data_IF_615130008243
#
_entry.id   IF_615130008243
#
_cell.length_a   1.000
_cell.length_b   1.000
_cell.length_c   1.000
_cell.angle_alpha   90.00
_cell.angle_beta   90.00
_cell.angle_gamma   90.00
#
_symmetry.space_group_name_H-M   'P 1'
#
loop_
_entity.id
_entity.type
_entity.pdbx_description
1 polymer ?
#
# COMPACT_ATOMS: atom_id res chain seq x y z
N UNK A 1 -7.48 10.49 -17.95
CA UNK A 1 -8.85 11.23 -18.52
C UNK A 1 -9.65 11.00 -19.13
N UNK A 2 -8.78 9.77 -20.10
CA UNK A 2 -9.78 9.37 -21.00
C UNK A 2 -10.28 7.96 -21.04
N UNK A 3 -10.24 7.56 -19.78
CA UNK A 3 -11.04 6.46 -19.28
C UNK A 3 -12.61 6.56 -18.95
N UNK A 4 -13.11 5.42 -19.59
CA UNK A 4 -14.49 5.23 -19.22
C UNK A 4 -15.38 5.06 -17.75
N UNK A 5 -13.70 4.39 -16.99
CA UNK A 5 -14.01 4.51 -15.72
C UNK A 5 -13.49 6.43 -14.72
N UNK A 6 -13.00 6.68 -15.51
CA UNK A 6 -12.84 8.42 -15.23
C UNK A 6 -11.93 8.18 -14.04
N UNK A 7 -12.14 8.81 -12.49
CA UNK A 7 -11.19 8.80 -11.37
C UNK A 7 -10.92 7.10 -10.98
N UNK A 8 -12.05 6.14 -11.64
CA UNK A 8 -11.80 4.65 -10.76
C UNK A 8 -11.08 4.18 -11.85
N UNK A 9 -10.77 4.53 -12.73
CA UNK A 9 -10.10 3.55 -13.70
C UNK A 9 -8.60 3.52 -12.90
N UNK A 10 -8.28 1.73 -13.35
CA UNK A 10 -7.53 1.16 -12.91
C UNK A 10 -5.97 1.82 -13.34
N UNK A 11 -5.23 2.36 -12.51
CA UNK A 11 -3.93 2.75 -12.97
C UNK A 11 -3.12 1.86 -12.49
N UNK A 12 -2.19 1.65 -13.72
CA UNK A 12 -0.50 1.02 -13.71
C UNK A 12 0.36 1.36 -12.61
N UNK A 13 0.73 0.54 -11.42
CA UNK A 13 1.60 0.79 -10.13
C UNK A 13 2.77 1.49 -10.58
N UNK A 14 2.39 3.25 -10.07
CA UNK A 14 3.94 4.27 -10.43
C UNK A 14 4.86 3.93 -9.36
N UNK A 15 5.73 2.74 -8.20
CA UNK A 15 6.36 2.96 -7.70
C UNK A 15 7.34 4.15 -7.81
N UNK A 16 7.90 5.00 -8.18
CA UNK A 16 9.10 6.29 -7.95
C UNK A 16 7.38 7.04 -7.57
N UNK A 17 6.10 7.31 -8.00
CA UNK A 17 5.58 8.09 -7.34
C UNK A 17 4.94 7.37 -5.97
N UNK A 18 4.98 5.91 -5.67
CA UNK A 18 4.73 5.88 -4.47
C UNK A 18 5.88 6.03 -3.47
N UNK A 19 7.33 6.03 -3.57
CA UNK A 19 8.68 5.86 -2.61
C UNK A 19 8.29 7.52 -2.45
N UNK A 20 7.81 8.12 -3.34
CA UNK A 20 8.02 10.18 -3.25
C UNK A 20 6.57 10.54 -1.99
N UNK A 21 5.65 9.91 -2.59
CA UNK A 21 4.36 10.15 -1.32
C UNK A 21 5.02 9.62 -0.48
N UNK A 22 5.38 8.11 0.15
CA UNK A 22 6.14 7.85 1.20
C UNK A 22 6.89 8.78 2.14
N UNK A 23 8.05 9.05 1.39
CA UNK A 23 9.13 9.67 1.76
C UNK A 23 8.39 11.38 1.96
N UNK A 24 7.75 11.90 1.25
CA UNK A 24 7.25 13.27 1.83
C UNK A 24 6.33 13.64 3.18
N UNK A 25 5.26 12.06 2.96
CA UNK A 25 4.99 11.89 4.97
C UNK A 25 5.28 11.61 6.10
N UNK A 26 6.79 10.85 5.34
CA UNK A 26 7.40 11.08 6.60
C UNK A 26 8.32 11.79 7.05
N UNK A 27 9.28 13.18 6.22
CA UNK A 27 9.30 14.18 6.32
C UNK A 27 8.24 15.36 7.27
N UNK A 28 7.07 15.14 6.62
CA UNK A 28 6.64 16.15 7.09
C UNK A 28 6.07 16.42 8.41
N UNK A 29 5.73 15.12 8.69
CA UNK A 29 5.07 14.56 10.19
C UNK A 29 6.20 14.34 11.23
N UNK A 30 7.67 14.65 10.59
CA UNK A 30 8.98 13.90 11.32
C UNK A 30 9.05 15.33 12.43
N UNK A 31 8.96 14.67 13.94
CA UNK A 31 8.80 15.53 14.94
C UNK A 31 7.50 16.46 15.50
N UNK A 32 6.53 16.25 14.04
CA UNK A 32 5.09 17.04 14.11
C UNK A 32 3.95 16.04 14.90
N UNK A 33 4.35 14.55 14.49
CA UNK A 33 3.04 13.76 14.77
C UNK A 33 3.45 12.47 14.30
N UNK A 34 2.18 11.66 14.18
CA UNK A 34 2.98 10.20 14.09
C UNK A 34 1.94 9.71 13.05
N UNK A 35 2.50 8.87 11.83
CA UNK A 35 2.07 8.26 10.84
C UNK A 35 0.85 6.74 11.23
N UNK A 36 -0.17 7.08 10.57
CA UNK A 36 -1.11 5.82 10.18
C UNK A 36 -0.23 4.90 9.15
N UNK A 37 0.23 3.77 9.23
CA UNK A 37 0.66 3.28 7.99
C UNK A 37 0.03 1.89 7.68
N UNK A 38 -0.91 2.06 6.23
CA UNK A 38 -1.66 1.21 5.76
C UNK A 38 -1.77 1.19 4.33
N UNK A 39 -1.37 -0.41 3.05
CA UNK A 39 -1.93 -0.28 2.12
C UNK A 39 -3.36 -1.11 2.02
N UNK A 40 -4.01 -1.61 2.71
CA UNK A 40 -5.30 -1.87 2.69
C UNK A 40 -6.00 -1.66 3.72
N UNK A 41 -7.22 -1.34 3.50
CA UNK A 41 -8.84 -0.85 4.46
C UNK A 41 -10.05 -1.89 3.77
N UNK A 42 -11.15 -1.64 4.47
CA UNK A 42 -12.24 -2.39 4.00
C UNK A 42 -12.55 -2.05 2.65
N UNK A 43 -12.49 -0.46 2.24
CA UNK A 43 -12.64 0.45 1.15
C UNK A 43 -11.62 -0.14 -0.25
N UNK A 44 -10.08 -0.41 0.27
CA UNK A 44 -9.68 -0.58 -0.63
C UNK A 44 -8.99 -2.08 -0.89
N UNK A 45 -8.92 -2.53 -2.11
CA UNK A 45 -8.70 -3.65 -2.68
C UNK A 45 -7.60 -3.97 -1.95
N UNK A 46 -7.03 -5.57 -1.90
CA UNK A 46 -6.14 -6.00 -1.50
C UNK A 46 -4.39 -5.81 -2.14
N UNK A 47 -3.29 -5.55 -1.41
CA UNK A 47 -2.55 -4.77 -2.04
C UNK A 47 -1.46 -5.33 -3.15
N UNK A 48 -1.20 -6.30 -2.88
CA UNK A 48 -0.89 -7.58 -3.44
C UNK A 48 -1.41 -7.94 -4.94
N UNK A 49 -3.07 -7.94 -5.12
CA UNK A 49 -3.73 -8.03 -5.77
C UNK A 49 -3.68 -7.09 -7.28
N UNK A 50 -3.56 -5.62 -6.64
CA UNK A 50 -3.49 -4.38 -7.17
C UNK A 50 -2.10 -4.25 -8.05
N UNK A 51 -1.01 -4.40 -7.03
CA UNK A 51 0.25 -3.74 -7.84
C UNK A 51 1.33 -4.91 -7.46
N UNK A 52 0.75 -5.85 -6.99
CA UNK A 52 1.86 -6.96 -6.42
C UNK A 52 2.09 -8.25 -7.42
N UNK A 53 2.18 -9.35 -7.22
CA UNK A 53 1.73 -10.57 -7.72
C UNK A 53 1.34 -11.39 -6.74
N UNK A 54 -0.62 -11.97 -6.97
CA UNK A 54 -1.25 -12.52 -5.67
C UNK A 54 -0.82 -14.54 -6.17
N UNK A 55 -0.18 -14.18 -7.54
CA UNK A 55 -0.11 -15.90 -7.89
C UNK A 55 1.09 -16.62 -7.58
N UNK A 56 1.55 -16.45 -8.25
CA UNK A 56 2.87 -17.67 -8.13
C UNK A 56 4.22 -16.87 -7.02
N UNK A 57 4.20 -15.48 -6.53
CA UNK A 57 4.90 -15.02 -6.20
C UNK A 57 3.97 -14.09 -5.05
N UNK A 58 3.15 -14.69 -4.25
CA UNK A 58 1.73 -13.91 -3.28
C UNK A 58 2.79 -14.04 -1.95
N UNK A 59 3.39 -14.86 -1.64
CA UNK A 59 3.89 -14.70 -0.43
C UNK A 59 5.33 -13.69 -0.59
N UNK A 60 6.14 -13.64 -1.43
CA UNK A 60 7.26 -13.03 -1.77
C UNK A 60 6.82 -11.39 -1.57
N UNK A 61 5.85 -11.30 -2.80
CA UNK A 61 4.76 -10.22 -3.02
C UNK A 61 4.36 -9.42 -1.46
N UNK A 62 3.78 -10.11 -0.72
CA UNK A 62 2.86 -9.57 0.74
C UNK A 62 4.05 -9.52 1.62
N UNK A 63 5.26 -10.46 1.47
CA UNK A 63 6.19 -9.77 2.22
C UNK A 63 6.91 -8.44 2.19
N UNK A 64 6.84 -8.08 0.64
CA UNK A 64 8.07 -7.05 0.46
C UNK A 64 7.11 -6.05 0.95
N UNK A 65 5.46 -5.79 0.39
CA UNK A 65 4.88 -4.89 0.89
C UNK A 65 4.81 -4.64 2.68
N UNK A 66 4.82 -5.21 3.22
CA UNK A 66 4.30 -5.65 4.77
C UNK A 66 6.27 -5.11 5.08
N UNK A 67 7.20 -5.52 5.07
CA UNK A 67 8.38 -5.09 5.28
C UNK A 67 8.78 -3.36 5.03
N UNK A 68 7.83 -3.00 3.28
CA UNK A 68 7.81 -1.67 3.50
C UNK A 68 7.50 -0.51 4.31
N UNK A 69 6.04 -1.39 4.79
CA UNK A 69 5.42 -1.05 6.11
C UNK A 69 6.48 -0.65 7.34
N UNK A 70 6.55 -1.91 7.76
CA UNK A 70 7.19 -2.23 8.62
C UNK A 70 8.44 -1.07 9.11
N UNK A 71 9.13 -0.80 8.30
CA UNK A 71 9.99 -0.09 8.53
C UNK A 71 10.17 1.50 8.41
N UNK A 72 9.03 1.95 8.49
CA UNK A 72 8.99 3.36 8.54
C UNK A 72 8.61 3.98 9.74
N UNK A 73 8.04 4.90 10.30
CA UNK A 73 8.03 5.61 11.46
C UNK A 73 6.58 6.01 11.74
N UNK A 74 5.86 5.36 12.28
CA UNK A 74 4.52 5.22 12.74
C UNK A 74 3.77 4.01 13.15
N UNK A 75 2.40 4.19 13.15
CA UNK A 75 1.73 3.03 13.55
C UNK A 75 1.50 1.70 12.22
N UNK A 76 1.60 0.89 12.58
CA UNK A 76 1.24 -0.12 11.44
C UNK A 76 -0.01 -0.55 11.93
N UNK A 77 -1.39 0.08 10.53
CA UNK A 77 -2.74 -1.33 10.41
C UNK A 77 -2.25 -2.09 9.43
N UNK A 78 -3.09 -3.14 10.02
CA UNK A 78 -3.02 -4.42 9.54
C UNK A 78 -4.93 -5.21 9.06
N UNK A 79 -5.23 -5.23 7.85
CA UNK A 79 -6.28 -5.11 7.51
C UNK A 79 -6.86 -6.93 8.15
N UNK A 80 -7.67 -7.16 8.78
CA UNK A 80 -7.94 -8.86 8.99
C UNK A 80 -8.27 -9.50 7.46
N UNK A 81 -7.34 -10.46 7.21
CA UNK A 81 -7.18 -11.26 6.56
C UNK A 81 -8.19 -12.53 6.97
N UNK A 82 -9.16 -12.85 6.11
CA UNK A 82 -9.86 -14.03 6.18
C UNK A 82 -9.15 -15.05 5.67
N UNK A 83 -8.54 -15.81 6.82
CA UNK A 83 -7.70 -17.05 6.55
C UNK A 83 -8.43 -18.02 5.60
N UNK A 84 -8.60 -18.27 4.39
CA UNK A 84 -9.79 -19.87 3.75
C UNK A 84 -8.99 -20.50 4.53
N UNK A 85 -9.75 -21.52 5.33
CA UNK A 85 -9.15 -22.80 5.93
C UNK A 85 -8.92 -24.10 5.08
#
# INVERSE_FOLDING_TARGET
PNDVNGRWALQKPDFVALKRILSDWQKELDDKGWNALYFENHDRARVISRWGNDTTYRYESATAFATILHGLKGTLMCTKVKKLA
#
